data_IF_313030865529
#
_entry.id   IF_313030865529
#
_cell.length_a   1.000
_cell.length_b   1.000
_cell.length_c   1.000
_cell.angle_alpha   90.00
_cell.angle_beta   90.00
_cell.angle_gamma   90.00
#
_symmetry.space_group_name_H-M   'P 1'
#
loop_
_entity.id
_entity.type
_entity.pdbx_description
1 polymer ?
#
# COMPACT_ATOMS: atom_id res chain seq x y z
N UNK A 1 -14.57 -24.81 50.59
CA UNK A 1 -15.16 -24.30 49.55
C UNK A 1 -14.38 -23.95 48.55
N UNK A 2 -14.29 -24.04 47.20
CA UNK A 2 -13.80 -23.97 46.31
C UNK A 2 -14.55 -23.64 44.99
N UNK A 3 -15.41 -22.71 44.81
CA UNK A 3 -15.69 -21.89 43.84
C UNK A 3 -15.48 -20.43 43.35
N UNK A 4 -14.76 -20.00 43.92
CA UNK A 4 -14.40 -18.28 43.34
C UNK A 4 -12.92 -18.09 42.83
N UNK A 5 -12.68 -19.29 42.59
CA UNK A 5 -10.97 -19.34 41.36
C UNK A 5 -11.57 -19.57 40.04
N UNK A 6 -12.13 -20.39 39.60
CA UNK A 6 -12.80 -19.66 37.87
C UNK A 6 -13.00 -18.50 37.54
N UNK A 7 -13.11 -17.39 38.26
CA UNK A 7 -14.21 -16.33 38.02
C UNK A 7 -12.84 -15.38 37.61
N UNK A 8 -11.31 -15.75 38.26
CA UNK A 8 -10.60 -14.75 37.59
C UNK A 8 -9.46 -15.38 36.62
N UNK A 9 -9.75 -16.05 36.09
CA UNK A 9 -8.78 -16.79 34.87
C UNK A 9 -9.22 -16.09 33.29
N UNK A 10 -10.58 -15.50 33.63
CA UNK A 10 -11.40 -14.54 32.36
C UNK A 10 -11.27 -13.48 31.63
N UNK A 11 -9.46 -12.85 32.90
CA UNK A 11 -9.43 -11.62 32.42
C UNK A 11 -7.90 -11.15 32.07
N UNK A 12 -7.31 -11.57 30.97
CA UNK A 12 -6.60 -10.91 30.78
C UNK A 12 -6.39 -11.73 28.68
N UNK A 13 -6.94 -11.72 28.14
CA UNK A 13 -6.73 -11.83 26.79
C UNK A 13 -6.18 -10.68 26.28
N UNK A 14 -5.19 -10.50 25.71
CA UNK A 14 -4.82 -9.29 25.52
C UNK A 14 -5.44 -8.98 23.65
N UNK A 15 -6.66 -8.20 23.97
CA UNK A 15 -7.23 -7.55 21.87
C UNK A 15 -6.26 -7.15 21.51
N UNK A 16 -6.23 -8.12 20.39
CA UNK A 16 -5.52 -7.59 18.96
C UNK A 16 -6.28 -6.18 18.83
N UNK A 17 -5.64 -5.01 18.80
CA UNK A 17 -6.66 -4.03 18.02
C UNK A 17 -6.84 -3.90 16.68
N UNK A 18 -8.19 -3.38 16.09
CA UNK A 18 -8.72 -3.85 15.23
C UNK A 18 -7.64 -3.08 13.58
N UNK A 19 -8.09 -3.60 12.94
CA UNK A 19 -7.27 -3.56 11.57
C UNK A 19 -7.76 -1.87 11.59
N UNK A 20 -6.56 -0.82 11.09
CA UNK A 20 -7.32 0.50 9.98
C UNK A 20 -7.99 0.10 9.00
N UNK A 21 -8.71 0.89 8.50
CA UNK A 21 -9.84 0.78 7.60
C UNK A 21 -8.85 1.20 5.88
N UNK A 22 -8.95 0.05 5.68
CA UNK A 22 -7.52 0.17 4.63
C UNK A 22 -8.51 1.41 3.43
N UNK A 23 -7.78 2.50 3.33
CA UNK A 23 -8.28 3.77 2.83
C UNK A 23 -7.47 3.48 1.53
N UNK A 24 -8.31 2.57 0.46
CA UNK A 24 -7.86 2.42 -1.20
C UNK A 24 -8.22 4.13 -1.60
N UNK A 25 -7.25 4.67 -1.42
CA UNK A 25 -7.91 6.04 -2.87
C UNK A 25 -6.90 5.43 -3.76
N UNK A 26 -7.79 4.68 -4.73
CA UNK A 26 -7.28 4.86 -6.56
C UNK A 26 -6.50 5.88 -6.96
N UNK A 27 -5.20 6.12 -7.11
CA UNK A 27 -4.95 6.85 -8.20
C UNK A 27 -5.87 7.33 -8.91
N UNK A 28 -6.46 8.52 -9.26
CA UNK A 28 -6.62 9.22 -10.34
C UNK A 28 -6.01 8.84 -11.57
N UNK A 29 -7.02 7.95 -12.76
CA UNK A 29 -6.07 7.84 -13.63
C UNK A 29 -5.52 9.21 -14.53
N UNK A 30 -3.93 9.01 -14.22
CA UNK A 30 -2.94 9.86 -14.94
C UNK A 30 -3.21 9.77 -16.68
N UNK A 31 -4.35 11.07 -16.84
CA UNK A 31 -4.25 11.04 -18.02
C UNK A 31 -2.64 10.84 -18.68
N UNK A 32 -2.06 10.65 -20.12
CA UNK A 32 -1.27 9.78 -21.03
C UNK A 32 -0.04 10.79 -20.63
N UNK A 33 -0.03 11.99 -20.26
CA UNK A 33 1.17 12.69 -19.98
C UNK A 33 2.25 12.31 -19.99
N UNK A 34 3.06 12.71 -20.19
CA UNK A 34 4.37 12.22 -20.01
C UNK A 34 5.14 12.62 -18.40
N UNK A 35 4.34 11.88 -17.29
CA UNK A 35 4.48 12.75 -16.14
C UNK A 35 6.39 12.06 -15.73
N UNK A 36 7.29 12.95 -15.51
CA UNK A 36 8.05 12.58 -14.76
C UNK A 36 8.16 11.80 -13.63
N UNK A 37 8.72 10.26 -13.42
CA UNK A 37 8.32 9.85 -12.17
C UNK A 37 9.31 10.42 -11.09
N UNK A 38 10.15 10.78 -11.54
CA UNK A 38 11.34 11.74 -10.33
C UNK A 38 10.42 13.35 -10.34
N UNK A 39 9.81 13.78 -10.43
CA UNK A 39 8.99 14.85 -10.31
C UNK A 39 8.87 15.26 -8.69
N UNK A 40 10.11 16.00 -8.76
CA UNK A 40 9.91 16.42 -6.79
C UNK A 40 11.09 16.11 -6.14
N UNK A 41 11.60 14.52 -7.15
CA UNK A 41 12.61 14.51 -6.37
C UNK A 41 13.94 14.93 -5.87
N UNK A 42 14.81 14.93 -4.85
CA UNK A 42 16.08 15.80 -5.50
C UNK A 42 16.93 14.94 -6.03
N UNK A 43 18.02 15.72 -7.34
CA UNK A 43 18.62 15.29 -8.23
C UNK A 43 20.08 14.13 -7.38
N UNK A 44 20.32 14.04 -5.97
CA UNK A 44 20.84 12.58 -6.11
C UNK A 44 20.09 11.54 -6.07
N UNK A 45 18.75 11.69 -5.37
CA UNK A 45 17.71 10.36 -5.38
C UNK A 45 17.16 10.00 -6.82
N UNK A 46 17.11 11.17 -7.82
CA UNK A 46 16.68 10.57 -9.24
C UNK A 46 17.79 10.32 -9.72
N UNK A 47 19.09 10.17 -9.90
CA UNK A 47 20.26 9.62 -9.88
C UNK A 47 20.59 8.21 -9.58
N UNK A 48 20.26 7.81 -8.28
CA UNK A 48 20.37 6.81 -7.66
C UNK A 48 18.97 5.53 -8.32
N UNK A 49 17.75 6.57 -8.59
CA UNK A 49 16.35 5.76 -8.85
C UNK A 49 16.42 5.31 -10.31
N UNK A 50 17.12 6.60 -11.09
CA UNK A 50 17.02 6.13 -12.53
C UNK A 50 16.67 4.93 -13.30
N UNK A 51 18.18 4.22 -13.09
CA UNK A 51 17.52 3.01 -13.34
C UNK A 51 17.23 1.83 -13.13
N UNK A 52 16.58 2.07 -11.75
CA UNK A 52 15.53 0.92 -11.18
C UNK A 52 13.80 1.40 -11.55
N UNK A 53 13.58 2.57 -11.90
CA UNK A 53 12.26 3.24 -12.36
C UNK A 53 12.15 3.47 -13.85
N UNK A 54 13.42 2.86 -14.33
CA UNK A 54 12.78 2.89 -16.55
C UNK A 54 12.06 1.99 -16.04
N UNK A 55 10.32 2.52 -16.86
CA UNK A 55 9.49 1.70 -17.45
C UNK A 55 10.17 0.71 -18.49
N UNK A 56 9.89 -0.30 -18.82
CA UNK A 56 9.89 -0.93 -20.01
C UNK A 56 8.69 -1.08 -19.97
N UNK A 57 8.06 -0.46 -21.69
CA UNK A 57 6.75 -0.57 -22.34
C UNK A 57 6.47 -2.64 -22.26
N UNK A 58 5.60 -3.10 -21.81
CA UNK A 58 5.28 -4.24 -22.47
C UNK A 58 4.58 -4.52 -23.74
N UNK A 59 5.77 -4.99 -25.23
CA UNK A 59 4.90 -4.91 -25.74
C UNK A 59 3.60 -6.14 -26.36
N UNK A 60 3.31 -5.69 -27.21
CA UNK A 60 1.59 -6.09 -27.18
C UNK A 60 0.68 -6.05 -25.93
N UNK A 61 0.84 -5.05 -24.85
CA UNK A 61 -0.32 -5.03 -23.72
C UNK A 61 -1.15 -4.10 -24.65
N UNK A 62 -2.09 -4.30 -24.34
CA UNK A 62 -3.68 -4.50 -24.80
C UNK A 62 -4.19 -3.88 -23.35
N UNK A 63 -4.36 -2.63 -22.62
CA UNK A 63 -5.17 -2.33 -21.64
C UNK A 63 -6.71 -2.64 -21.76
N UNK A 64 -6.60 -3.06 -20.72
CA UNK A 64 -8.28 -3.17 -20.63
C UNK A 64 -9.02 -1.74 -20.95
N UNK A 65 -10.14 -2.50 -22.27
CA UNK A 65 -11.04 -1.37 -22.54
C UNK A 65 -12.92 -1.36 -22.16
N UNK A 66 -13.20 -0.32 -20.99
CA UNK A 66 -14.71 -0.55 -20.94
C UNK A 66 -15.34 -0.52 -22.11
N UNK A 67 -16.62 -1.39 -21.74
CA UNK A 67 -17.58 -1.43 -23.22
C UNK A 67 -17.92 -0.54 -22.73
#
# INVERSE_FOLDING_TARGET
MRMKEEHQQKRKTPTRPGKLPLRRRSPTPISSASLNPMEGATVATAARLANFLKFVPTPGFKPPRKK
#
